data_IF_772519215965
#
_entry.id   IF_772519215965
#
_cell.length_a   1.000
_cell.length_b   1.000
_cell.length_c   1.000
_cell.angle_alpha   90.00
_cell.angle_beta   90.00
_cell.angle_gamma   90.00
#
_symmetry.space_group_name_H-M   'P 1'
#
loop_
_entity.id
_entity.type
_entity.pdbx_description
1 polymer ?
#
# COMPACT_ATOMS: atom_id res chain seq x y z
N UNK A 1 -13.52 -25.49 -56.04
CA UNK A 1 -14.27 -26.98 -56.30
C UNK A 1 -15.82 -26.89 -56.55
N UNK A 2 -16.47 -26.55 -57.70
CA UNK A 2 -18.10 -26.23 -58.02
C UNK A 2 -18.33 -27.84 -57.88
N UNK A 3 -19.34 -28.05 -58.01
CA UNK A 3 -20.42 -28.85 -57.97
C UNK A 3 -21.49 -28.38 -58.86
N UNK A 4 -21.09 -29.15 -60.10
CA UNK A 4 -22.12 -28.97 -61.45
C UNK A 4 -23.83 -29.59 -61.27
N UNK A 5 -24.41 -28.69 -62.36
CA UNK A 5 -25.29 -29.18 -63.05
C UNK A 5 -25.63 -29.71 -63.82
N UNK A 6 -26.61 -30.65 -64.22
CA UNK A 6 -26.78 -31.43 -65.00
C UNK A 6 -28.63 -32.47 -64.55
N UNK A 7 -29.54 -32.41 -64.81
CA UNK A 7 -30.24 -32.46 -65.86
C UNK A 7 -30.97 -33.67 -66.55
N UNK A 8 -31.78 -33.81 -66.96
CA UNK A 8 -32.64 -34.88 -67.64
C UNK A 8 -33.97 -35.77 -67.93
N UNK A 9 -34.32 -35.34 -69.44
CA UNK A 9 -36.27 -35.62 -68.95
C UNK A 9 -36.43 -37.01 -68.54
N UNK A 10 -37.45 -37.51 -68.26
CA UNK A 10 -37.74 -38.43 -68.29
C UNK A 10 -39.11 -38.63 -69.71
N UNK A 11 -38.94 -39.86 -70.71
CA UNK A 11 -39.52 -39.86 -72.08
C UNK A 11 -40.91 -41.18 -71.92
N UNK A 12 -42.06 -41.10 -70.83
CA UNK A 12 -43.02 -41.83 -71.46
C UNK A 12 -44.92 -41.32 -71.62
N UNK A 13 -45.41 -41.54 -72.25
CA UNK A 13 -46.53 -40.28 -72.00
C UNK A 13 -47.30 -41.97 -72.59
N UNK A 14 -48.16 -41.97 -71.50
CA UNK A 14 -49.83 -42.34 -71.47
C UNK A 14 -50.44 -42.17 -69.93
N UNK A 15 -51.90 -41.83 -69.54
CA UNK A 15 -52.67 -41.12 -68.94
C UNK A 15 -53.33 -41.58 -68.08
N UNK A 16 -53.71 -41.69 -66.70
CA UNK A 16 -54.30 -41.51 -65.83
C UNK A 16 -55.72 -42.43 -65.51
N UNK A 17 -56.33 -42.60 -64.34
CA UNK A 17 -56.64 -41.83 -63.43
C UNK A 17 -56.63 -41.95 -62.16
N UNK A 18 -56.48 -41.02 -60.59
CA UNK A 18 -56.27 -41.49 -59.81
C UNK A 18 -56.72 -40.06 -58.83
N UNK A 19 -57.48 -39.33 -58.42
CA UNK A 19 -57.72 -38.77 -57.45
C UNK A 19 -57.26 -37.37 -57.01
N UNK A 20 -57.93 -35.93 -57.64
CA UNK A 20 -57.79 -34.85 -56.81
C UNK A 20 -56.86 -34.59 -55.60
N UNK A 21 -55.84 -32.80 -55.39
CA UNK A 21 -56.91 -32.10 -56.60
C UNK A 21 -55.91 -31.08 -56.10
N UNK A 22 -55.82 -29.97 -57.07
CA UNK A 22 -54.62 -28.53 -56.56
C UNK A 22 -55.51 -27.88 -56.37
N UNK A 23 -54.73 -26.81 -55.43
CA UNK A 23 -54.61 -24.96 -55.51
C UNK A 23 -55.78 -24.47 -55.68
N UNK A 24 -55.79 -23.39 -55.46
CA UNK A 24 -56.69 -22.06 -54.90
C UNK A 24 -58.25 -22.38 -54.46
N UNK A 25 -58.87 -21.11 -54.01
CA UNK A 25 -60.17 -20.89 -53.70
C UNK A 25 -60.59 -21.15 -52.34
N UNK A 26 -60.36 -20.25 -51.20
CA UNK A 26 -61.27 -19.73 -50.33
C UNK A 26 -60.61 -18.60 -49.31
N UNK A 27 -60.51 -17.56 -50.06
CA UNK A 27 -61.17 -16.10 -49.45
C UNK A 27 -62.77 -16.12 -50.33
N UNK A 28 -63.75 -15.60 -49.26
CA UNK A 28 -64.89 -15.56 -49.45
C UNK A 28 -65.84 -16.53 -49.34
N UNK A 29 -66.31 -16.68 -48.02
CA UNK A 29 -67.27 -16.97 -47.03
C UNK A 29 -67.06 -17.45 -45.60
N UNK A 30 -67.49 -16.95 -44.46
CA UNK A 30 -68.66 -15.56 -44.28
C UNK A 30 -68.34 -14.76 -43.17
N UNK A 31 -68.83 -13.80 -43.62
CA UNK A 31 -69.27 -13.00 -42.09
C UNK A 31 -69.76 -13.90 -40.97
N UNK A 32 -68.93 -14.27 -39.88
CA UNK A 32 -69.67 -13.65 -38.49
C UNK A 32 -69.01 -13.31 -37.37
N UNK A 33 -69.84 -12.38 -36.55
CA UNK A 33 -69.13 -11.53 -35.56
C UNK A 33 -68.63 -12.15 -34.35
N UNK A 34 -67.43 -11.36 -33.99
CA UNK A 34 -66.91 -11.02 -32.35
C UNK A 34 -65.93 -12.12 -32.01
N UNK A 35 -64.36 -11.73 -31.87
CA UNK A 35 -63.78 -12.95 -31.50
C UNK A 35 -62.20 -11.99 -31.60
N UNK A 36 -61.62 -11.59 -32.49
CA UNK A 36 -60.45 -11.21 -33.00
C UNK A 36 -59.64 -10.40 -32.50
N UNK A 37 -60.31 -9.78 -31.19
CA UNK A 37 -59.19 -8.50 -30.60
C UNK A 37 -58.32 -9.21 -29.26
N UNK A 38 -58.39 -10.75 -28.98
CA UNK A 38 -56.99 -11.04 -28.03
C UNK A 38 -56.29 -11.90 -28.33
N UNK A 39 -56.15 -11.88 -29.39
CA UNK A 39 -54.69 -12.76 -30.33
C UNK A 39 -54.03 -11.91 -30.43
N UNK A 40 -54.00 -10.76 -31.07
CA UNK A 40 -52.88 -9.99 -30.99
C UNK A 40 -51.96 -9.44 -30.16
N UNK A 41 -52.89 -9.11 -29.34
CA UNK A 41 -52.21 -8.21 -27.91
C UNK A 41 -51.61 -9.07 -27.21
N UNK A 42 -51.85 -10.45 -26.97
CA UNK A 42 -51.22 -11.27 -26.45
C UNK A 42 -49.43 -11.83 -26.75
N UNK A 43 -49.64 -11.71 -27.93
CA UNK A 43 -47.98 -12.24 -28.63
C UNK A 43 -46.79 -10.61 -28.09
N UNK A 44 -47.79 -9.53 -27.98
CA UNK A 44 -47.19 -8.43 -27.73
C UNK A 44 -46.65 -7.84 -26.37
N UNK A 45 -47.76 -8.85 -25.22
CA UNK A 45 -47.28 -8.35 -23.99
C UNK A 45 -46.30 -9.87 -23.77
N UNK A 46 -45.92 -10.61 -24.46
CA UNK A 46 -44.68 -12.31 -24.19
C UNK A 46 -43.95 -11.50 -24.56
N UNK A 47 -43.64 -10.49 -25.48
CA UNK A 47 -42.26 -9.91 -25.80
C UNK A 47 -42.02 -8.82 -25.15
N UNK A 48 -42.78 -8.22 -24.37
CA UNK A 48 -42.50 -6.59 -23.18
C UNK A 48 -42.00 -7.59 -21.97
N UNK A 49 -42.62 -8.56 -21.75
CA UNK A 49 -42.02 -9.44 -20.16
C UNK A 49 -40.89 -10.13 -20.35
N UNK A 50 -40.43 -10.71 -21.69
CA UNK A 50 -39.12 -11.47 -21.88
C UNK A 50 -37.65 -10.63 -22.23
N UNK A 51 -38.24 -9.10 -22.57
CA UNK A 51 -37.04 -8.01 -22.39
C UNK A 51 -36.94 -7.61 -21.05
N UNK A 52 -37.78 -6.94 -20.07
CA UNK A 52 -37.84 -6.93 -18.80
C UNK A 52 -37.08 -7.62 -18.29
N UNK A 53 -37.14 -8.99 -18.05
CA UNK A 53 -36.30 -9.88 -17.34
C UNK A 53 -35.00 -10.18 -17.58
N UNK A 54 -34.47 -9.51 -18.99
CA UNK A 54 -33.27 -10.05 -19.45
C UNK A 54 -32.51 -8.38 -19.02
N UNK A 55 -33.43 -7.24 -19.02
CA UNK A 55 -32.86 -6.12 -18.51
C UNK A 55 -32.59 -5.72 -17.07
N UNK A 56 -33.74 -6.34 -16.04
CA UNK A 56 -33.56 -6.59 -14.65
C UNK A 56 -31.84 -7.42 -14.05
N UNK A 57 -32.02 -8.37 -15.04
CA UNK A 57 -31.02 -9.32 -14.63
C UNK A 57 -29.56 -8.94 -15.08
N UNK A 58 -29.11 -8.12 -16.16
CA UNK A 58 -28.32 -6.83 -16.34
C UNK A 58 -27.76 -6.12 -15.55
N UNK A 59 -28.75 -5.49 -15.08
CA UNK A 59 -28.25 -4.19 -14.23
C UNK A 59 -28.50 -5.14 -12.66
N UNK A 60 -28.61 -5.98 -12.44
CA UNK A 60 -28.52 -6.52 -11.28
C UNK A 60 -26.70 -7.50 -11.22
N UNK A 61 -26.59 -7.81 -12.50
CA UNK A 61 -24.92 -7.71 -12.86
C UNK A 61 -24.30 -6.68 -12.44
N UNK A 62 -24.80 -5.57 -13.27
CA UNK A 62 -23.86 -4.46 -13.15
C UNK A 62 -23.48 -3.44 -11.94
N UNK A 63 -24.97 -4.04 -10.55
CA UNK A 63 -24.77 -3.32 -9.78
C UNK A 63 -23.93 -4.66 -8.57
N UNK A 64 -23.69 -5.92 -8.91
CA UNK A 64 -22.78 -6.40 -8.41
C UNK A 64 -21.56 -6.19 -9.10
N UNK A 65 -20.73 -5.96 -10.06
CA UNK A 65 -19.84 -5.77 -10.38
C UNK A 65 -19.49 -4.04 -9.91
N UNK A 66 -20.46 -3.17 -10.01
CA UNK A 66 -19.98 -1.86 -9.02
C UNK A 66 -19.94 -2.55 -7.54
N UNK A 67 -20.24 -2.90 -7.13
CA UNK A 67 -20.30 -3.47 -5.83
C UNK A 67 -19.14 -3.87 -5.33
N UNK A 68 -18.81 -5.41 -6.49
CA UNK A 68 -16.81 -5.43 -6.13
C UNK A 68 -15.66 -4.91 -6.75
N UNK A 69 -15.95 -3.74 -7.89
CA UNK A 69 -15.52 -2.71 -8.15
C UNK A 69 -15.09 -1.44 -6.83
N UNK A 70 -15.99 -1.37 -6.69
CA UNK A 70 -16.42 -0.72 -5.21
C UNK A 70 -15.52 -1.06 -4.05
N UNK A 71 -16.00 -2.35 -3.00
CA UNK A 71 -15.60 -3.10 -2.44
C UNK A 71 -13.94 -3.35 -2.30
N UNK A 72 -13.05 -3.70 -3.40
CA UNK A 72 -12.37 -3.80 -3.71
C UNK A 72 -11.42 -2.52 -4.17
N UNK A 73 -11.74 -1.88 -3.88
CA UNK A 73 -11.86 0.09 -3.98
C UNK A 73 -11.32 0.58 -3.18
N UNK A 74 -12.18 0.52 -2.25
CA UNK A 74 -12.42 0.27 -0.45
C UNK A 74 -11.69 -0.38 0.27
N UNK A 75 -11.34 -1.57 0.35
CA UNK A 75 -10.00 -2.21 0.77
C UNK A 75 -8.89 -1.92 -0.10
N UNK A 76 -8.50 -1.61 -1.32
CA UNK A 76 -7.66 -1.44 -1.28
C UNK A 76 -6.55 0.22 -0.93
N UNK A 77 -7.68 0.68 -0.76
CA UNK A 77 -7.69 2.07 -0.31
C UNK A 77 -7.09 2.12 1.07
N UNK A 78 -7.91 1.74 1.81
CA UNK A 78 -7.44 1.40 3.68
C UNK A 78 -6.14 0.51 3.68
N UNK A 79 -5.89 -0.44 2.59
CA UNK A 79 -4.44 -1.32 2.67
C UNK A 79 -3.41 -0.11 2.68
N UNK A 80 -3.82 0.55 1.81
CA UNK A 80 -2.79 1.25 0.94
C UNK A 80 -2.20 2.04 1.85
N UNK A 81 -3.44 2.93 2.66
CA UNK A 81 -3.31 4.32 3.45
C UNK A 81 -2.80 3.90 5.30
N UNK A 82 -2.27 2.83 5.25
CA UNK A 82 -2.21 2.16 6.39
C UNK A 82 -0.67 2.77 7.07
N UNK A 83 -0.18 2.63 8.38
CA UNK A 83 1.11 3.18 8.76
C UNK A 83 1.93 2.08 8.38
N UNK A 84 1.77 1.00 8.61
CA UNK A 84 2.52 -0.15 8.02
C UNK A 84 3.09 -0.06 6.96
N UNK A 85 2.36 0.32 5.53
CA UNK A 85 2.54 0.40 4.10
C UNK A 85 3.33 1.35 3.65
N UNK A 86 3.44 2.66 4.79
CA UNK A 86 3.78 3.82 4.78
C UNK A 86 5.19 3.22 4.86
N UNK A 87 5.29 2.81 5.48
CA UNK A 87 6.67 2.19 6.23
C UNK A 87 7.54 1.13 5.41
N UNK A 88 7.14 0.68 4.61
CA UNK A 88 7.62 -0.38 3.86
C UNK A 88 7.50 0.39 2.35
N UNK A 89 7.07 1.18 2.22
CA UNK A 89 7.27 2.03 1.21
C UNK A 89 8.27 2.75 1.06
N UNK A 90 9.00 3.69 2.75
CA UNK A 90 9.96 4.41 2.89
C UNK A 90 11.22 3.52 2.75
N UNK A 91 11.05 2.04 3.33
CA UNK A 91 12.28 0.87 2.93
C UNK A 91 12.44 0.66 2.04
N UNK A 92 11.58 0.11 0.97
CA UNK A 92 11.59 0.11 -0.77
C UNK A 92 12.09 1.45 -1.39
N UNK A 93 11.89 2.57 -1.01
CA UNK A 93 12.16 3.52 -1.39
C UNK A 93 13.89 3.74 -1.39
N UNK A 94 14.32 3.21 -0.24
CA UNK A 94 15.93 3.05 0.53
C UNK A 94 16.45 2.18 -0.68
N UNK A 95 15.99 0.86 -1.02
CA UNK A 95 16.23 -0.19 -1.87
C UNK A 95 16.26 0.16 -3.05
N UNK A 96 15.11 0.97 -3.87
CA UNK A 96 15.21 1.60 -4.47
C UNK A 96 16.36 2.92 -5.47
N UNK A 97 16.47 3.08 -4.36
CA UNK A 97 17.66 4.54 -4.39
C UNK A 97 17.04 5.57 -4.45
N UNK A 98 15.38 6.00 -4.06
CA UNK A 98 15.16 6.87 -4.43
C UNK A 98 14.84 7.96 -3.26
N UNK A 99 15.68 8.97 -3.14
CA UNK A 99 15.77 9.81 -2.29
C UNK A 99 14.32 10.79 -1.62
N UNK A 100 13.43 11.31 -2.82
CA UNK A 100 12.72 11.71 -2.80
C UNK A 100 11.21 11.05 -2.38
N UNK A 101 10.61 9.78 -2.97
CA UNK A 101 10.43 8.95 -2.30
C UNK A 101 10.37 8.46 -1.08
N UNK A 102 11.45 8.10 -0.14
CA UNK A 102 11.95 8.00 0.64
C UNK A 102 11.43 9.25 1.88
N UNK A 103 11.83 10.64 1.38
CA UNK A 103 11.50 11.82 2.07
C UNK A 103 10.14 12.39 2.61
N UNK A 104 9.85 11.38 1.56
CA UNK A 104 7.83 11.37 1.48
C UNK A 104 7.39 10.56 2.70
N UNK A 105 7.82 9.72 3.09
CA UNK A 105 7.30 8.65 4.47
C UNK A 105 8.10 8.69 5.18
N UNK A 106 9.28 9.36 5.12
CA UNK A 106 9.94 9.85 6.37
C UNK A 106 10.79 11.45 6.79
N UNK A 107 10.22 12.07 7.74
CA UNK A 107 10.77 13.50 7.63
C UNK A 107 12.04 13.60 9.12
N UNK A 108 13.02 13.27 8.16
CA UNK A 108 14.12 13.14 8.87
C UNK A 108 14.44 14.22 9.04
N UNK A 109 14.38 15.67 9.50
CA UNK A 109 14.39 16.75 10.60
C UNK A 109 12.95 16.10 11.93
N UNK A 110 12.40 16.33 11.50
CA UNK A 110 11.59 16.22 12.91
C UNK A 110 12.04 14.85 13.54
N UNK A 111 12.36 13.63 12.84
CA UNK A 111 12.90 12.53 13.38
C UNK A 111 14.11 13.08 14.04
N UNK A 112 15.33 13.35 13.38
CA UNK A 112 16.96 13.87 13.87
C UNK A 112 16.65 14.48 14.69
N UNK A 113 15.45 15.86 14.89
CA UNK A 113 15.27 17.06 16.10
C UNK A 113 14.55 15.98 17.54
N UNK A 114 13.42 15.26 17.36
CA UNK A 114 12.96 14.62 18.15
C UNK A 114 14.71 13.58 18.92
N UNK A 115 15.59 13.22 17.98
CA UNK A 115 16.06 12.50 18.47
C UNK A 115 17.69 12.76 19.74
N UNK A 116 17.33 14.74 19.07
CA UNK A 116 18.63 15.55 19.71
C UNK A 116 18.03 15.70 20.99
N UNK A 117 16.84 16.04 20.86
CA UNK A 117 16.04 16.51 22.32
C UNK A 117 16.07 15.34 23.20
N UNK A 118 15.49 13.77 22.55
CA UNK A 118 15.72 12.55 23.74
C UNK A 118 16.95 12.64 24.48
N UNK A 119 17.96 12.97 23.26
CA UNK A 119 19.45 12.89 23.57
C UNK A 119 20.01 14.04 24.72
N UNK A 120 19.38 14.90 24.75
CA UNK A 120 19.56 16.13 25.45
C UNK A 120 18.62 16.17 26.84
N UNK A 121 17.34 15.27 27.05
CA UNK A 121 17.11 15.16 28.08
C UNK A 121 17.58 14.10 28.65
N UNK A 122 17.88 12.76 28.17
CA UNK A 122 19.27 11.98 28.53
C UNK A 122 20.38 12.29 29.50
N UNK A 123 20.75 13.41 28.46
CA UNK A 123 21.81 14.10 29.01
C UNK A 123 22.29 14.70 30.52
N UNK A 124 20.70 15.24 30.89
CA UNK A 124 20.25 15.69 32.03
C UNK A 124 20.62 14.81 33.16
N UNK A 125 19.27 13.46 33.47
CA UNK A 125 19.37 12.33 33.66
C UNK A 125 20.89 11.87 33.93
N UNK A 126 22.05 11.72 32.54
CA UNK A 126 23.28 11.22 33.12
C UNK A 126 24.08 12.64 33.88
N UNK A 127 23.59 13.49 33.40
CA UNK A 127 24.30 14.78 34.52
C UNK A 127 24.25 15.28 35.74
N UNK A 128 24.09 13.88 36.55
CA UNK A 128 24.32 13.90 38.10
C UNK A 128 25.71 13.53 38.07
N UNK A 129 26.70 13.70 37.18
CA UNK A 129 27.70 12.89 37.22
C UNK A 129 28.83 13.52 36.37
N UNK A 130 27.82 14.46 35.67
CA UNK A 130 29.36 15.86 34.93
C UNK A 130 28.79 16.87 35.10
N UNK A 131 29.23 18.08 34.95
CA UNK A 131 28.61 19.60 34.81
C UNK A 131 28.66 19.87 33.31
N UNK A 132 29.54 19.15 32.34
CA UNK A 132 28.96 19.98 31.15
C UNK A 132 27.62 19.22 30.32
N UNK A 133 27.03 18.68 30.72
CA UNK A 133 25.75 18.21 30.82
C UNK A 133 24.82 19.76 30.09
N UNK A 134 24.82 20.61 31.01
CA UNK A 134 23.89 21.77 30.77
C UNK A 134 24.25 22.68 29.72
N UNK A 135 25.88 22.50 29.81
CA UNK A 135 26.57 23.53 28.30
C UNK A 135 25.84 22.66 27.07
N UNK A 136 26.31 21.46 27.28
CA UNK A 136 26.08 20.35 25.96
C UNK A 136 24.28 20.37 25.42
N UNK A 137 23.49 20.49 26.50
CA UNK A 137 22.20 20.56 26.38
C UNK A 137 21.58 21.80 25.66
N UNK A 138 22.24 22.80 25.75
CA UNK A 138 22.03 24.47 25.24
C UNK A 138 23.02 24.19 23.95
N UNK A 139 23.76 23.66 23.46
CA UNK A 139 24.57 23.80 22.16
C UNK A 139 24.07 22.56 21.34
N UNK A 140 23.21 21.45 22.21
CA UNK A 140 22.83 20.79 20.81
C UNK A 140 21.23 21.29 20.57
N UNK A 141 20.61 22.12 21.20
CA UNK A 141 19.18 22.60 21.00
C UNK A 141 19.29 24.26 19.84
N UNK A 142 20.76 24.56 19.93
CA UNK A 142 20.97 25.79 19.06
C UNK A 142 21.47 24.87 17.69
N UNK A 143 22.05 24.01 17.95
CA UNK A 143 22.63 23.13 16.51
C UNK A 143 21.49 22.06 16.08
N UNK A 144 20.22 21.87 16.81
CA UNK A 144 18.94 20.96 16.10
C UNK A 144 18.85 21.58 14.65
N UNK A 145 18.52 22.93 14.33
CA UNK A 145 18.65 22.78 12.75
C UNK A 145 19.89 22.36 11.90
N UNK A 146 20.81 22.84 12.03
CA UNK A 146 21.95 22.44 11.47
C UNK A 146 22.05 20.73 11.83
N UNK A 147 21.98 20.01 12.69
CA UNK A 147 22.38 18.71 12.65
C UNK A 147 21.02 17.99 11.56
N UNK A 148 19.81 18.70 11.57
CA UNK A 148 18.26 18.27 10.60
C UNK A 148 19.11 18.28 9.47
N UNK A 149 19.57 19.48 9.29
CA UNK A 149 19.85 19.21 7.47
C UNK A 149 21.40 18.71 7.36
N UNK A 150 22.07 18.28 8.19
CA UNK A 150 23.24 17.44 8.14
C UNK A 150 22.42 15.67 8.10
N UNK A 151 21.69 15.51 9.00
CA UNK A 151 20.85 14.27 9.14
C UNK A 151 20.52 14.24 7.48
N UNK A 152 19.54 14.76 7.00
CA UNK A 152 18.78 14.82 5.70
C UNK A 152 19.78 14.79 4.55
N UNK A 153 21.34 15.05 4.64
CA UNK A 153 21.98 15.29 3.53
C UNK A 153 22.80 14.01 3.52
N UNK A 154 22.60 13.26 4.77
CA UNK A 154 23.51 11.70 5.17
C UNK A 154 22.50 11.20 4.66
N UNK A 155 21.61 11.14 5.06
CA UNK A 155 20.41 10.40 4.64
C UNK A 155 20.26 10.23 3.28
N UNK A 156 19.95 11.06 2.29
CA UNK A 156 19.52 11.35 1.10
C UNK A 156 21.09 10.98 0.73
N UNK A 157 22.31 11.05 0.74
CA UNK A 157 23.74 9.96 -0.18
C UNK A 157 23.06 8.78 0.19
N UNK A 158 23.15 8.33 1.73
CA UNK A 158 22.94 6.97 1.62
C UNK A 158 21.98 6.27 0.86
N UNK A 159 20.55 6.84 0.96
CA UNK A 159 19.88 6.12 -0.29
C UNK A 159 20.47 6.32 -1.62
N UNK A 160 20.50 7.24 -1.88
CA UNK A 160 21.05 7.64 -3.41
C UNK A 160 22.10 6.67 -3.95
N UNK A 161 23.19 6.27 -2.94
CA UNK A 161 23.87 5.41 -3.15
C UNK A 161 24.59 4.05 -2.61
N UNK A 162 23.36 3.61 -1.49
CA UNK A 162 23.58 2.65 -0.79
C UNK A 162 24.67 2.55 0.09
N UNK A 163 25.60 3.29 -0.05
CA UNK A 163 26.95 3.04 0.73
C UNK A 163 27.18 3.95 1.97
N UNK A 164 26.74 3.30 2.87
CA UNK A 164 27.48 4.25 4.29
C UNK A 164 28.60 4.67 3.98
N UNK A 165 29.86 4.34 3.81
CA UNK A 165 31.06 4.86 3.47
C UNK A 165 30.87 6.35 2.52
N UNK A 166 29.89 6.29 1.72
CA UNK A 166 29.82 7.72 0.65
C UNK A 166 29.00 8.55 1.95
N UNK A 167 27.79 8.45 2.61
CA UNK A 167 27.70 8.86 3.39
C UNK A 167 28.50 9.31 4.55
N UNK A 168 28.94 8.94 5.19
CA UNK A 168 29.85 8.92 6.25
C UNK A 168 30.62 10.06 5.66
N UNK A 169 31.69 10.14 4.00
CA UNK A 169 32.55 11.19 3.84
C UNK A 169 31.46 12.83 3.72
N UNK A 170 30.39 12.51 3.82
CA UNK A 170 29.32 13.53 3.68
C UNK A 170 29.97 14.28 4.81
N UNK A 171 29.46 13.60 6.13
CA UNK A 171 29.58 13.88 7.93
C UNK A 171 31.24 14.39 8.34
N UNK A 172 32.32 13.94 7.60
CA UNK A 172 33.78 13.95 7.82
C UNK A 172 33.96 15.78 7.50
N UNK A 173 33.19 16.09 6.35
CA UNK A 173 33.69 17.85 6.21
C UNK A 173 33.10 18.50 7.25
N UNK A 174 32.26 18.37 7.74
CA UNK A 174 31.85 18.66 8.84
C UNK A 174 32.45 19.46 10.02
N UNK A 175 32.23 20.84 11.02
CA UNK A 175 33.24 21.08 12.19
C UNK A 175 33.07 20.29 13.00
N UNK A 176 32.05 19.32 13.07
CA UNK A 176 31.56 18.22 14.15
C UNK A 176 31.24 17.06 13.74
N UNK A 177 32.07 15.50 13.93
CA UNK A 177 31.68 14.47 13.38
C UNK A 177 30.64 13.59 14.11
N UNK A 178 29.66 14.49 14.41
CA UNK A 178 28.28 13.39 14.68
C UNK A 178 27.60 12.94 13.29
N UNK A 179 27.60 11.43 12.87
CA UNK A 179 26.75 11.01 12.08
C UNK A 179 25.72 10.68 12.78
N UNK A 180 24.28 10.46 11.67
CA UNK A 180 22.93 9.95 12.04
C UNK A 180 23.06 8.14 11.83
N UNK A 181 23.87 7.67 10.92
CA UNK A 181 24.06 6.51 10.96
C UNK A 181 25.02 5.60 11.96
N UNK A 182 25.70 6.57 12.05
CA UNK A 182 26.49 6.10 13.78
C UNK A 182 26.08 5.87 14.79
N UNK A 183 24.56 6.63 14.91
CA UNK A 183 24.05 6.79 15.57
C UNK A 183 23.13 5.82 15.73
N UNK A 184 22.64 5.49 14.81
CA UNK A 184 21.28 4.17 14.47
C UNK A 184 22.14 2.98 14.88
N UNK A 185 24.16 2.59 14.15
CA UNK A 185 24.23 1.72 14.45
C UNK A 185 24.96 1.64 15.56
N UNK A 186 24.63 2.58 16.97
CA UNK A 186 25.32 2.16 17.85
C UNK A 186 23.60 1.56 18.94
N UNK A 187 22.67 2.34 18.18
CA UNK A 187 21.24 1.98 19.23
C UNK A 187 20.79 0.66 18.49
N UNK A 188 20.60 0.34 16.90
CA UNK A 188 20.10 -0.72 16.73
C UNK A 188 21.36 -2.39 16.96
N UNK A 189 23.05 -2.01 16.68
CA UNK A 189 23.73 -2.54 17.08
C UNK A 189 24.51 -2.94 15.55
N UNK A 190 25.81 -3.08 15.49
CA UNK A 190 26.08 -3.41 13.96
C UNK A 190 25.64 -5.22 13.91
N UNK A 191 25.06 -5.23 12.30
CA UNK A 191 24.84 -6.68 11.80
C UNK A 191 23.40 -7.12 12.72
N UNK A 192 22.86 -6.20 13.31
CA UNK A 192 21.26 -6.63 13.42
C UNK A 192 20.50 -6.98 12.98
N UNK A 193 19.18 -8.21 12.86
CA UNK A 193 19.00 -8.53 11.75
C UNK A 193 17.45 -7.51 11.72
N UNK A 194 16.33 -7.27 11.36
CA UNK A 194 15.17 -6.96 11.82
C UNK A 194 14.43 -8.42 11.50
N UNK A 195 13.37 -8.35 12.37
CA UNK A 195 12.71 -9.71 12.79
C UNK A 195 11.21 -9.63 12.36
N UNK A 196 10.41 -8.41 12.72
CA UNK A 196 9.60 -8.01 12.21
C UNK A 196 8.41 -6.49 12.75
N UNK A 197 7.21 -6.57 12.68
CA UNK A 197 6.60 -5.73 13.47
C UNK A 197 6.41 -6.30 14.38
N UNK A 198 6.38 -5.65 15.67
CA UNK A 198 5.83 -6.11 17.06
C UNK A 198 4.77 -5.60 17.56
N UNK A 199 4.25 -4.26 17.22
CA UNK A 199 2.79 -4.17 17.28
C UNK A 199 2.57 -2.37 16.12
N UNK A 200 1.25 -2.75 15.99
CA UNK A 200 1.25 -1.66 15.14
C UNK A 200 -0.46 -0.63 15.96
N UNK A 201 0.17 0.13 16.96
CA UNK A 201 -1.07 1.26 17.28
C UNK A 201 -1.55 2.86 16.98
N UNK A 202 -2.67 2.74 15.92
CA UNK A 202 -2.74 4.00 15.68
C UNK A 202 -3.82 4.74 17.33
N UNK A 203 -3.67 6.30 16.96
CA UNK A 203 -3.95 7.21 18.05
C UNK A 203 -4.32 8.28 17.16
N UNK A 204 -5.63 8.33 16.79
CA UNK A 204 -6.23 9.37 15.92
C UNK A 204 -5.38 9.49 14.71
N UNK A 205 -4.81 10.93 14.52
CA UNK A 205 -3.76 11.34 13.69
C UNK A 205 -2.17 11.07 13.92
N UNK A 206 -2.14 9.82 14.69
CA UNK A 206 -0.82 9.82 15.15
C UNK A 206 -0.88 7.83 15.38
N UNK A 207 0.17 7.48 14.58
CA UNK A 207 0.11 5.78 15.12
C UNK A 207 1.48 5.36 15.34
N UNK A 208 1.92 4.35 16.32
CA UNK A 208 2.66 3.78 17.10
C UNK A 208 3.13 2.27 16.25
N UNK A 209 4.34 2.32 15.71
CA UNK A 209 4.89 0.79 15.49
C UNK A 209 5.98 0.35 15.56
N UNK A 210 6.15 -0.43 16.99
CA UNK A 210 7.15 -1.12 17.06
C UNK A 210 7.73 -2.24 16.60
N UNK A 211 9.34 -2.02 16.06
CA UNK A 211 9.90 -2.38 14.47
C UNK A 211 10.81 -3.43 15.70
N UNK A 212 11.05 -4.69 15.91
CA UNK A 212 11.77 -5.58 16.67
C UNK A 212 13.05 -6.04 15.87
N UNK A 213 13.94 -5.68 16.34
CA UNK A 213 15.39 -6.06 15.95
C UNK A 213 16.25 -7.31 16.71
N UNK A 214 16.67 -8.11 16.57
CA UNK A 214 17.52 -9.58 16.59
C UNK A 214 19.13 -8.83 16.69
N UNK A 215 19.76 -8.36 18.25
CA UNK A 215 21.24 -8.06 18.02
C UNK A 215 21.85 -9.25 18.37
N UNK A 216 22.59 -9.69 17.56
CA UNK A 216 23.76 -10.76 17.82
C UNK A 216 25.18 -10.67 19.09
N UNK A 217 24.84 -9.59 18.88
CA UNK A 217 26.37 -9.02 20.08
C UNK A 217 25.61 -9.03 21.75
N UNK A 218 24.42 -8.94 21.77
CA UNK A 218 24.14 -9.11 23.28
C UNK A 218 23.13 -9.86 22.85
N UNK A 219 22.89 -11.09 22.38
CA UNK A 219 21.56 -11.86 22.51
C UNK A 219 20.51 -11.70 23.08
N UNK A 220 19.94 -10.60 22.47
CA UNK A 220 19.00 -9.81 22.69
C UNK A 220 18.42 -9.20 22.04
N UNK A 221 16.79 -9.04 21.99
CA UNK A 221 15.82 -8.18 20.99
C UNK A 221 15.71 -6.64 21.30
N UNK A 222 15.49 -5.85 20.66
CA UNK A 222 15.69 -4.61 20.78
C UNK A 222 14.42 -3.99 20.17
N UNK A 223 13.51 -3.51 20.35
CA UNK A 223 12.03 -2.90 19.93
C UNK A 223 12.00 -0.84 19.49
N UNK A 224 12.34 -0.73 18.65
CA UNK A 224 12.28 0.54 18.08
C UNK A 224 10.94 0.96 17.52
N UNK A 225 10.39 2.22 18.89
CA UNK A 225 9.13 2.84 18.35
C UNK A 225 9.25 3.90 17.37
N UNK A 226 8.37 3.40 16.24
CA UNK A 226 8.61 4.52 15.44
C UNK A 226 6.83 5.08 15.56
N UNK A 227 6.78 6.70 15.93
CA UNK A 227 5.87 7.38 15.80
C UNK A 227 5.56 7.93 14.21
N UNK A 228 4.62 8.21 13.74
CA UNK A 228 4.03 8.14 12.36
C UNK A 228 2.62 9.29 12.60
N UNK A 229 2.92 10.39 12.11
CA UNK A 229 1.80 11.02 11.81
C UNK A 229 1.16 11.11 10.72
N UNK A 230 -0.40 11.26 10.44
CA UNK A 230 -1.28 11.47 9.19
C UNK A 230 -0.95 12.01 8.18
N UNK A 231 -0.50 12.19 6.85
CA UNK A 231 -0.93 13.21 6.21
C UNK A 231 -1.72 13.40 5.60
N UNK A 232 -2.85 12.26 5.46
CA UNK A 232 -4.44 11.91 4.48
C UNK A 232 -4.25 11.26 3.33
N UNK A 233 -2.86 10.91 2.64
CA UNK A 233 -2.86 9.99 1.94
C UNK A 233 -1.74 9.40 2.03
N UNK A 234 -0.84 9.33 2.84
CA UNK A 234 0.48 8.28 3.42
C UNK A 234 0.46 9.00 5.26
N UNK A 235 1.31 8.02 5.40
CA UNK A 235 1.87 8.43 7.15
C UNK A 235 2.84 8.67 7.05
N UNK A 236 3.70 9.21 7.27
CA UNK A 236 5.00 9.92 7.52
C UNK A 236 5.38 9.70 8.95
N UNK A 237 7.00 9.04 9.06
CA UNK A 237 7.54 8.81 10.27
C UNK A 237 8.51 9.98 10.89
N UNK A 238 7.80 10.40 12.05
CA UNK A 238 8.33 11.70 11.99
C UNK A 238 9.06 11.82 13.66
N UNK A 239 8.97 11.06 14.42
CA UNK A 239 9.67 10.12 15.58
C UNK A 239 10.21 8.85 15.53
N UNK A 240 11.23 9.04 16.67
CA UNK A 240 11.73 7.62 17.38
C UNK A 240 11.21 7.49 18.62
N UNK A 241 10.43 7.25 19.33
CA UNK A 241 9.65 7.96 20.33
C UNK A 241 10.42 7.44 21.93
N UNK A 242 11.36 5.97 21.51
CA UNK A 242 11.30 4.94 22.90
C UNK A 242 12.95 4.71 22.55
N UNK A 243 13.49 6.43 22.32
CA UNK A 243 15.30 6.61 21.76
C UNK A 243 16.27 6.27 23.22
N UNK A 244 15.56 7.57 23.85
CA UNK A 244 15.88 7.58 25.55
C UNK A 244 16.06 6.20 26.40
N UNK A 245 15.23 5.24 26.23
CA UNK A 245 14.87 3.79 26.71
C UNK A 245 16.27 3.20 26.06
N UNK A 246 15.73 3.01 25.21
CA UNK A 246 17.24 2.14 24.16
C UNK A 246 18.19 2.50 24.46
N UNK A 247 19.07 3.43 24.88
CA UNK A 247 20.13 4.36 25.17
C UNK A 247 20.51 3.85 26.57
N UNK A 248 19.45 3.76 26.98
CA UNK A 248 19.64 3.22 28.77
C UNK A 248 19.73 1.81 28.96
N UNK A 249 19.48 1.10 27.98
CA UNK A 249 19.80 -0.73 28.42
C UNK A 249 21.03 -0.58 27.34
N UNK A 250 21.23 -0.03 26.35
CA UNK A 250 22.60 -0.33 25.62
C UNK A 250 23.46 0.32 26.49
N UNK A 251 23.26 1.14 27.32
CA UNK A 251 24.64 1.75 27.96
C UNK A 251 24.93 0.68 29.39
N UNK A 252 23.99 0.22 29.58
CA UNK A 252 23.78 -0.59 30.96
C UNK A 252 24.57 -2.15 30.58
N UNK A 253 23.88 -2.66 29.33
CA UNK A 253 24.69 -3.98 28.84
C UNK A 253 26.20 -3.73 28.18
N UNK A 254 26.43 -2.46 27.73
CA UNK A 254 27.87 -2.24 27.31
C UNK A 254 28.78 -2.58 28.78
N UNK A 255 28.36 -1.68 30.03
CA UNK A 255 28.61 -1.39 30.93
C UNK A 255 29.21 -3.03 31.72
N UNK A 256 28.52 -4.20 31.64
CA UNK A 256 27.99 -5.16 32.24
C UNK A 256 28.83 -6.24 31.01
N UNK A 257 28.66 -6.29 29.86
CA UNK A 257 29.84 -6.68 29.00
C UNK A 257 31.64 -6.18 29.71
N UNK A 258 31.78 -5.04 29.40
CA UNK A 258 32.89 -4.58 29.97
C UNK A 258 33.36 -4.96 31.32
N UNK A 259 32.85 -4.79 32.55
CA UNK A 259 32.54 -5.83 33.51
C UNK A 259 32.72 -7.41 33.93
N UNK A 260 32.06 -8.21 32.56
CA UNK A 260 32.19 -9.15 33.06
C UNK A 260 33.14 -9.95 32.16
N UNK A 261 34.46 -9.33 31.55
CA UNK A 261 35.68 -9.80 31.51
C UNK A 261 36.29 -9.41 32.06
#
# INVERSE_FOLDING_TARGET
>A
MCFRVRGLCSPDGREFPGYKGRVLDLQAWALDKRGTHHIFTARYAIAQLFTHSIRMKRIVLLIALLALAGGGYLYYRHLSTGPEYSLMQAYKAVTDHDAAAFERYVDVSSVTGSLVDQVAAQSSALGVLNPGGFAMKGALRLLKPQLAQAARQEVKRYVETGSPQAAAEAADKRPMNVSILGLADKVVGKGSTFKGVKYSREEGEQAFIGLEFTQPRYDTTVVVEVKMQDRGDHWQATEISNTGDILKHVARMEKQHLLGR
#
